data_IF_795970996187
#
_entry.id   IF_795970996187
#
_cell.length_a   1.000
_cell.length_b   1.000
_cell.length_c   1.000
_cell.angle_alpha   90.00
_cell.angle_beta   90.00
_cell.angle_gamma   90.00
#
_symmetry.space_group_name_H-M   'P 1'
#
loop_
_entity.id
_entity.type
_entity.pdbx_description
1 polymer ?
#
# COMPACT_ATOMS: atom_id res chain seq x y z
N UNK A 1 8.52 -11.81 1.42
CA UNK A 1 9.11 -12.77 1.71
C UNK A 1 10.04 -13.58 1.18
N UNK A 2 11.25 -12.78 0.57
CA UNK A 2 13.08 -13.07 0.83
C UNK A 2 12.58 -13.51 2.21
N UNK A 3 12.51 -13.03 3.25
CA UNK A 3 12.85 -13.20 5.28
C UNK A 3 12.05 -13.86 5.40
N UNK A 4 10.67 -14.51 5.21
CA UNK A 4 10.18 -15.17 6.12
C UNK A 4 9.61 -15.96 5.14
N UNK A 5 9.24 -16.40 3.47
CA UNK A 5 8.96 -17.31 2.69
C UNK A 5 10.06 -18.64 2.74
N UNK A 6 9.31 -19.83 2.09
CA UNK A 6 10.16 -21.05 1.96
C UNK A 6 10.63 -20.84 0.63
N UNK A 7 12.19 -21.62 0.40
CA UNK A 7 12.76 -21.75 -1.04
C UNK A 7 11.52 -21.94 -2.58
N UNK A 8 10.95 -22.47 -2.04
CA UNK A 8 9.78 -22.91 -2.96
C UNK A 8 8.97 -21.57 -2.86
N UNK A 9 8.27 -20.83 -2.08
CA UNK A 9 7.79 -19.95 -2.28
C UNK A 9 8.19 -18.40 -3.05
N UNK A 10 9.75 -18.82 -2.85
CA UNK A 10 10.67 -17.14 -2.98
C UNK A 10 11.27 -18.15 -4.49
N UNK A 11 11.40 -18.88 -4.80
CA UNK A 11 11.32 -19.53 -6.47
C UNK A 11 10.04 -18.94 -6.92
N UNK A 12 9.42 -19.36 -6.85
CA UNK A 12 7.53 -19.82 -7.35
C UNK A 12 6.93 -18.15 -7.29
N UNK A 13 7.02 -17.73 -6.54
CA UNK A 13 6.50 -16.12 -6.50
C UNK A 13 7.21 -14.92 -6.68
N UNK A 14 8.57 -14.69 -5.89
CA UNK A 14 9.40 -13.64 -5.88
C UNK A 14 10.65 -13.53 -7.03
N UNK A 15 11.05 -14.27 -7.32
CA UNK A 15 11.87 -14.28 -9.20
C UNK A 15 10.52 -14.02 -9.91
N UNK A 16 9.83 -14.04 -10.49
CA UNK A 16 8.51 -13.91 -11.62
C UNK A 16 8.38 -12.23 -11.22
N UNK A 17 8.49 -12.08 -9.56
CA UNK A 17 8.01 -10.66 -9.52
C UNK A 17 9.36 -9.43 -9.30
N UNK A 18 10.78 -10.07 -9.12
CA UNK A 18 12.12 -9.30 -9.45
C UNK A 18 12.07 -9.35 -11.18
N UNK A 19 11.53 -10.06 -11.91
CA UNK A 19 11.49 -9.95 -13.30
C UNK A 19 10.65 -9.24 -13.91
N UNK A 20 9.21 -8.88 -13.46
CA UNK A 20 8.15 -8.11 -13.56
C UNK A 20 7.28 -8.97 -14.26
N UNK A 21 7.20 -10.12 -14.03
CA UNK A 21 6.49 -10.75 -15.00
C UNK A 21 4.94 -10.84 -14.20
N UNK A 22 5.29 -11.19 -12.64
CA UNK A 22 4.11 -10.64 -11.54
C UNK A 22 4.18 -9.61 -10.74
N UNK A 23 2.81 -9.12 -10.61
CA UNK A 23 3.05 -7.89 -9.69
C UNK A 23 2.47 -8.23 -8.55
N UNK A 24 2.68 -7.61 -7.03
CA UNK A 24 2.41 -7.55 -5.82
C UNK A 24 2.00 -7.04 -5.48
N UNK A 25 0.65 -7.16 -4.29
CA UNK A 25 -0.20 -6.57 -3.65
C UNK A 25 0.10 -6.38 -2.13
N UNK A 26 -0.25 -5.67 -1.34
CA UNK A 26 -0.81 -6.03 0.12
C UNK A 26 -2.11 -5.36 0.63
N UNK A 27 -2.55 -7.00 1.24
CA UNK A 27 -4.11 -6.80 1.57
C UNK A 27 -4.56 -6.72 2.92
N UNK A 28 -4.54 -5.65 3.64
CA UNK A 28 -4.52 -5.53 5.20
C UNK A 28 -5.50 -5.39 5.57
N UNK A 29 -6.29 -3.83 5.00
CA UNK A 29 -7.64 -3.58 5.46
C UNK A 29 -9.00 -3.76 4.92
N UNK A 30 -9.47 -3.88 5.50
CA UNK A 30 -11.04 -4.63 5.66
C UNK A 30 -12.30 -3.06 5.69
N UNK A 31 -13.35 -3.28 5.01
CA UNK A 31 -14.38 -1.72 4.72
C UNK A 31 -14.99 -1.67 6.43
N UNK A 32 -14.68 -2.15 7.44
CA UNK A 32 -14.32 -2.21 8.98
C UNK A 32 -13.66 -2.14 9.87
N UNK A 33 -12.41 -2.49 9.06
CA UNK A 33 -11.15 -2.65 9.98
C UNK A 33 -9.92 -2.18 9.00
N UNK A 34 -9.09 -0.82 9.34
CA UNK A 34 -7.94 -0.36 8.72
C UNK A 34 -7.16 -0.32 9.73
N UNK A 35 -6.83 1.01 10.51
CA UNK A 35 -5.76 1.15 11.55
C UNK A 35 -6.21 -0.12 13.06
N UNK A 36 -7.10 -0.54 13.04
CA UNK A 36 -7.67 -1.68 13.96
C UNK A 36 -7.94 -2.94 13.12
N UNK A 37 -6.37 -3.51 13.44
CA UNK A 37 -6.41 -4.93 12.26
C UNK A 37 -6.87 -5.82 13.54
N UNK A 38 -7.12 -5.90 14.71
CA UNK A 38 -7.57 -6.87 15.56
C UNK A 38 -8.79 -7.46 14.75
N UNK A 39 -9.39 -6.55 14.29
CA UNK A 39 -11.36 -6.62 14.28
C UNK A 39 -11.24 -7.64 13.06
N UNK A 40 -10.36 -7.21 12.02
CA UNK A 40 -10.02 -8.45 10.85
C UNK A 40 -10.81 -9.58 10.97
N UNK A 41 -11.58 -9.54 10.00
CA UNK A 41 -13.08 -11.08 9.48
C UNK A 41 -12.26 -12.04 8.75
N UNK A 42 -11.32 -11.75 7.64
CA UNK A 42 -11.20 -12.40 6.75
C UNK A 42 -10.62 -13.72 7.29
N UNK A 43 -10.97 -14.51 7.15
CA UNK A 43 -10.20 -16.31 7.42
C UNK A 43 -10.26 -16.67 6.75
N UNK A 44 -9.29 -18.25 6.86
CA UNK A 44 -7.76 -19.11 6.29
C UNK A 44 -8.12 -20.16 7.07
N UNK A 45 -8.71 -21.28 6.26
CA UNK A 45 -9.71 -22.38 6.62
C UNK A 45 -8.22 -23.56 6.14
N UNK A 46 -7.86 -24.16 6.83
CA UNK A 46 -6.84 -25.39 6.42
C UNK A 46 -7.29 -26.44 5.51
N UNK A 47 -6.33 -26.45 4.73
CA UNK A 47 -6.33 -28.04 3.61
C UNK A 47 -5.43 -29.12 4.55
N UNK A 48 -6.18 -30.27 3.71
CA UNK A 48 -5.34 -31.76 3.98
C UNK A 48 -3.90 -31.70 3.20
N UNK A 49 -3.95 -30.56 2.25
CA UNK A 49 -2.44 -30.72 1.30
C UNK A 49 -1.98 -29.14 2.18
N UNK A 50 -2.40 -28.94 2.86
CA UNK A 50 -1.22 -27.65 3.76
C UNK A 50 -1.42 -26.27 2.94
N UNK A 51 -2.54 -26.40 1.95
CA UNK A 51 -2.97 -25.29 1.39
C UNK A 51 -3.97 -24.76 2.53
N UNK A 52 -4.32 -23.36 1.98
CA UNK A 52 -5.41 -23.03 2.73
C UNK A 52 -6.55 -22.49 2.13
N UNK A 53 -8.21 -22.28 2.53
CA UNK A 53 -9.08 -21.42 1.68
C UNK A 53 -9.38 -20.19 2.37
N UNK A 54 -9.23 -19.06 1.72
CA UNK A 54 -9.57 -17.94 2.18
C UNK A 54 -10.91 -17.36 1.76
N UNK A 55 -11.91 -16.45 2.64
CA UNK A 55 -12.82 -16.00 2.73
C UNK A 55 -12.74 -14.38 3.24
N UNK A 56 -13.12 -13.67 2.86
CA UNK A 56 -13.61 -12.30 3.29
C UNK A 56 -13.23 -11.23 2.23
N UNK A 57 -12.98 -10.22 2.69
CA UNK A 57 -13.02 -8.80 1.83
C UNK A 57 -11.88 -8.15 1.95
N UNK A 58 -11.18 -7.09 0.88
CA UNK A 58 -10.09 -6.50 0.92
C UNK A 58 -9.94 -5.45 0.20
N UNK A 59 -10.35 -3.83 1.40
CA UNK A 59 -10.36 -2.54 0.65
C UNK A 59 -9.18 -1.84 0.84
N UNK A 60 -9.25 -0.79 0.16
CA UNK A 60 -8.11 0.11 -0.82
C UNK A 60 -6.97 -0.63 -0.69
N UNK A 61 -7.23 -1.89 -1.90
CA UNK A 61 -5.80 -2.34 -2.54
C UNK A 61 -5.37 -1.56 -3.97
N UNK A 62 -4.81 -1.00 -3.69
CA UNK A 62 -3.51 -0.47 -5.21
C UNK A 62 -3.22 -1.68 -6.32
N UNK A 63 -3.81 -1.90 -7.26
CA UNK A 63 -3.61 -2.51 -8.32
C UNK A 63 -3.87 -4.19 -7.99
N UNK A 64 -5.00 -3.85 -7.27
CA UNK A 64 -5.65 -5.22 -7.19
C UNK A 64 -6.09 -5.87 -7.89
N UNK A 65 -6.23 -5.51 -9.07
CA UNK A 65 -6.57 -6.48 -10.53
C UNK A 65 -6.47 -5.66 -11.79
N UNK A 66 -5.93 -6.23 -12.75
CA UNK A 66 -5.30 -5.45 -13.99
C UNK A 66 -4.82 -6.35 -14.61
N UNK A 67 -4.63 -6.31 -15.98
CA UNK A 67 -3.82 -7.05 -17.06
C UNK A 67 -2.45 -6.54 -17.42
N UNK A 68 -2.11 -6.09 -16.79
CA UNK A 68 -0.64 -5.11 -16.96
C UNK A 68 0.77 -6.25 -16.74
N UNK A 69 0.57 -7.49 -16.01
CA UNK A 69 1.36 -8.13 -15.51
C UNK A 69 0.62 -9.94 -15.90
N UNK A 70 1.67 -10.54 -15.81
CA UNK A 70 0.93 -12.26 -16.28
C UNK A 70 0.02 -12.59 -14.92
N UNK A 71 0.46 -12.64 -13.90
CA UNK A 71 -0.46 -12.46 -12.89
C UNK A 71 -0.01 -11.71 -11.78
N UNK A 72 -1.05 -11.54 -10.22
CA UNK A 72 -1.13 -10.46 -9.50
C UNK A 72 -0.82 -11.59 -8.12
N UNK A 73 -0.09 -11.00 -7.03
CA UNK A 73 0.35 -12.13 -5.81
C UNK A 73 -0.04 -11.19 -5.01
N UNK A 74 -1.52 -11.47 -4.34
CA UNK A 74 -1.67 -10.92 -3.00
C UNK A 74 -1.29 -11.20 -1.63
N UNK A 75 -0.27 -10.31 -1.11
CA UNK A 75 -0.24 -10.87 -0.05
C UNK A 75 -1.35 -10.25 1.42
N UNK A 76 -1.89 -11.16 1.85
CA UNK A 76 -3.17 -11.74 2.59
C UNK A 76 -3.12 -11.52 4.27
N UNK A 77 -3.55 -10.64 4.94
CA UNK A 77 -3.70 -10.53 6.69
C UNK A 77 -4.45 -11.46 6.32
N UNK A 78 -4.87 -12.98 7.36
CA UNK A 78 -6.27 -13.23 7.45
C UNK A 78 -5.74 -14.33 9.37
N UNK A 79 -7.13 -14.53 9.66
CA UNK A 79 -7.22 -15.45 10.85
C UNK A 79 -7.56 -16.98 10.79
N UNK A 80 -6.73 -17.75 11.28
CA UNK A 80 -6.74 -19.57 10.69
C UNK A 80 -8.01 -19.41 11.88
N UNK A 81 -9.19 -20.65 11.91
CA UNK A 81 -10.09 -20.54 12.79
C UNK A 81 -9.14 -21.01 13.90
N UNK A 82 -9.46 -20.68 15.13
CA UNK A 82 -8.77 -21.19 17.04
C UNK A 82 -7.72 -20.17 16.72
N UNK A 83 -7.38 -19.51 16.49
CA UNK A 83 -6.69 -18.59 16.73
C UNK A 83 -6.65 -17.70 17.48
N UNK A 84 -5.43 -17.28 18.46
CA UNK A 84 -5.52 -16.37 19.44
C UNK A 84 -6.30 -14.91 19.41
N UNK A 85 -7.02 -14.10 20.27
CA UNK A 85 -7.97 -12.99 19.87
C UNK A 85 -6.90 -11.77 19.44
N UNK A 86 -7.97 -10.82 18.71
CA UNK A 86 -6.83 -9.98 18.63
C UNK A 86 -5.33 -10.16 17.04
N UNK A 87 -4.64 -8.81 17.14
CA UNK A 87 -3.70 -9.17 16.26
C UNK A 87 -2.99 -10.45 16.44
N UNK A 88 -2.58 -10.86 17.80
CA UNK A 88 -1.90 -12.40 18.24
C UNK A 88 -2.34 -13.79 17.06
N UNK A 89 -3.50 -13.45 16.65
CA UNK A 89 -4.29 -14.34 16.00
C UNK A 89 -3.86 -14.09 14.25
N UNK A 90 -3.43 -13.17 14.12
CA UNK A 90 -3.28 -12.66 12.07
C UNK A 90 -1.81 -13.72 11.75
N UNK A 91 -2.51 -14.03 10.99
CA UNK A 91 -1.32 -14.86 9.43
C UNK A 91 -1.42 -14.26 8.31
N UNK A 92 -0.24 -14.54 7.66
CA UNK A 92 -0.05 -14.42 6.28
C UNK A 92 -0.18 -14.92 5.25
N UNK A 93 -0.79 -14.87 4.34
CA UNK A 93 -0.76 -15.37 3.08
C UNK A 93 -0.48 -15.04 1.79
N UNK A 94 0.27 -15.70 1.04
CA UNK A 94 0.60 -15.42 -0.50
C UNK A 94 -0.61 -16.48 -1.49
N UNK A 95 -1.64 -15.24 -1.84
CA UNK A 95 -2.71 -15.93 -2.30
C UNK A 95 -2.84 -15.27 -3.89
N UNK A 96 -2.27 -15.98 -4.88
CA UNK A 96 -1.89 -15.48 -6.39
C UNK A 96 -3.43 -15.44 -7.18
N UNK A 97 -3.51 -14.55 -7.96
CA UNK A 97 -4.62 -14.37 -8.82
C UNK A 97 -4.80 -15.50 -10.05
N UNK A 98 -4.34 -16.34 -10.28
CA UNK A 98 -4.10 -17.38 -11.06
C UNK A 98 -3.25 -17.99 -10.05
N UNK A 99 -3.35 -19.51 -10.30
CA UNK A 99 -2.15 -20.19 -9.49
C UNK A 99 -1.44 -20.46 -10.22
N UNK A 100 0.24 -21.63 -9.77
CA UNK A 100 0.94 -21.45 -10.67
C UNK A 100 1.64 -22.90 -10.15
N UNK A 101 2.06 -23.57 -11.30
CA UNK A 101 1.87 -25.00 -11.55
C UNK A 101 3.06 -25.24 -10.84
N UNK A 102 4.09 -26.28 -10.87
CA UNK A 102 5.14 -26.78 -10.39
C UNK A 102 6.07 -26.48 -11.41
N UNK A 103 5.79 -26.45 -12.77
CA UNK A 103 6.85 -26.05 -13.93
C UNK A 103 6.80 -24.52 -13.72
N UNK A 104 5.84 -23.66 -13.33
CA UNK A 104 5.81 -22.30 -13.28
C UNK A 104 4.98 -21.73 -14.13
N UNK A 105 4.09 -22.46 -14.90
CA UNK A 105 3.38 -22.01 -15.80
C UNK A 105 1.81 -21.38 -14.98
N UNK A 106 0.83 -20.55 -15.31
CA UNK A 106 -0.13 -20.05 -15.15
C UNK A 106 -1.32 -21.21 -15.19
N UNK A 107 -1.55 -21.31 -14.16
CA UNK A 107 -3.23 -22.45 -14.04
C UNK A 107 -4.26 -21.64 -14.11
N UNK A 108 -5.14 -21.97 -12.95
CA UNK A 108 -6.85 -21.81 -13.27
C UNK A 108 -6.61 -20.04 -12.40
N UNK A 109 -7.63 -19.77 -12.73
CA UNK A 109 -8.10 -18.60 -11.90
C UNK A 109 -8.70 -18.87 -10.36
N UNK A 110 -7.71 -18.31 -9.41
CA UNK A 110 -8.07 -18.11 -8.25
C UNK A 110 -9.52 -17.27 -7.87
N UNK A 111 -10.21 -17.93 -6.64
CA UNK A 111 -11.20 -17.20 -6.07
C UNK A 111 -10.94 -15.79 -5.75
N UNK A 112 -10.50 -14.79 -6.45
CA UNK A 112 -10.22 -13.93 -6.32
C UNK A 112 -10.95 -12.53 -7.14
N UNK A 113 -12.14 -11.80 -6.39
CA UNK A 113 -12.72 -11.14 -7.62
C UNK A 113 -13.00 -9.73 -6.63
N UNK A 114 -12.44 -9.08 -8.30
CA UNK A 114 -12.85 -7.46 -8.66
C UNK A 114 -14.56 -7.19 -7.77
N UNK A 115 -14.75 -6.39 -7.21
CA UNK A 115 -15.94 -5.75 -5.99
C UNK A 115 -16.02 -4.60 -6.72
N UNK A 116 -15.13 -3.54 -6.68
CA UNK A 116 -15.51 -2.50 -7.05
C UNK A 116 -14.07 -1.55 -6.94
N UNK A 117 -14.13 -0.55 -7.45
CA UNK A 117 -13.05 0.47 -7.67
C UNK A 117 -13.34 1.81 -6.74
N UNK A 118 -12.26 2.23 -5.57
CA UNK A 118 -12.54 3.24 -4.73
C UNK A 118 -12.33 4.51 -5.29
N UNK A 119 -12.65 5.17 -5.24
CA UNK A 119 -12.70 6.89 -5.46
C UNK A 119 -11.50 7.36 -4.69
N UNK A 120 -10.48 8.16 -5.37
CA UNK A 120 -9.61 8.74 -4.35
C UNK A 120 -9.06 10.13 -4.86
N UNK A 121 -8.65 11.27 -4.32
CA UNK A 121 -8.47 12.76 -3.95
C UNK A 121 -7.42 12.29 -4.99
N UNK A 122 -6.00 12.08 -5.01
CA UNK A 122 -4.97 11.99 -5.52
C UNK A 122 -4.78 10.87 -6.11
N UNK A 123 -3.51 9.85 -6.45
CA UNK A 123 -3.12 9.07 -7.90
C UNK A 123 -4.01 8.00 -8.39
N UNK A 124 -5.15 9.26 -9.48
CA UNK A 124 -6.06 8.21 -9.91
C UNK A 124 -5.84 7.58 -10.94
N UNK A 125 -4.66 7.83 -11.12
CA UNK A 125 -3.98 7.17 -12.35
C UNK A 125 -3.74 5.06 -12.18
N UNK A 126 -3.86 4.93 -10.77
CA UNK A 126 -3.71 3.72 -10.30
C UNK A 126 -4.98 3.36 -9.66
N UNK A 127 -5.28 2.39 -10.18
CA UNK A 127 -6.70 1.63 -9.48
C UNK A 127 -6.68 1.16 -8.16
N UNK A 128 -7.49 1.57 -7.47
CA UNK A 128 -7.78 1.21 -6.45
C UNK A 128 -8.83 0.53 -6.41
N UNK A 129 -9.17 -1.01 -5.48
CA UNK A 129 -9.79 -1.84 -5.72
C UNK A 129 -10.50 -2.12 -4.52
N UNK A 130 -11.41 -2.93 -3.88
CA UNK A 130 -12.11 -3.63 -3.19
C UNK A 130 -12.30 -5.20 -3.60
N UNK A 131 -11.52 -6.11 -3.46
CA UNK A 131 -11.48 -7.53 -3.33
C UNK A 131 -12.03 -8.48 -2.90
N UNK A 132 -13.14 -9.38 -3.23
CA UNK A 132 -14.02 -10.60 -2.31
C UNK A 132 -13.04 -11.61 -2.57
N UNK A 133 -12.70 -12.63 -2.07
CA UNK A 133 -11.83 -13.69 -1.62
C UNK A 133 -12.94 -14.64 -1.06
N UNK A 134 -13.21 -15.44 -2.01
CA UNK A 134 -13.87 -16.74 -1.53
C UNK A 134 -15.22 -16.91 -1.88
N UNK A 135 -16.17 -15.96 -2.97
CA UNK A 135 -17.10 -15.73 -3.52
C UNK A 135 -17.82 -17.44 -3.90
N UNK A 136 -17.20 -17.61 -4.20
CA UNK A 136 -17.31 -19.19 -5.26
C UNK A 136 -17.43 -19.01 -6.71
N UNK A 137 -17.19 -17.72 -6.75
CA UNK A 137 -17.54 -17.06 -8.85
C UNK A 137 -16.22 -17.99 -9.75
N UNK A 138 -14.76 -18.18 -9.14
CA UNK A 138 -14.11 -19.54 -9.62
C UNK A 138 -14.03 -20.49 -8.65
N UNK A 139 -14.08 -21.17 -9.00
CA UNK A 139 -13.32 -22.52 -8.03
C UNK A 139 -12.33 -23.05 -7.96
N UNK A 140 -11.09 -22.60 -8.08
CA UNK A 140 -9.73 -23.60 -8.09
C UNK A 140 -10.26 -24.86 -7.01
N UNK A 141 -9.42 -26.06 -8.09
CA UNK A 141 -9.04 -27.49 -7.55
C UNK A 141 -10.90 -27.39 -6.95
N UNK A 142 -12.26 -27.25 -7.87
CA UNK A 142 -13.45 -27.67 -7.74
C UNK A 142 -14.06 -27.28 -6.63
N UNK A 143 -13.52 -26.74 -5.69
CA UNK A 143 -14.12 -25.94 -4.44
C UNK A 143 -14.08 -24.65 -4.29
N UNK A 144 -15.18 -23.73 -3.68
CA UNK A 144 -15.03 -22.20 -2.76
C UNK A 144 -14.01 -21.98 -2.01
N UNK A 145 -13.56 -20.72 -2.62
CA UNK A 145 -12.61 -20.41 -1.61
C UNK A 145 -11.64 -20.01 -2.16
N UNK A 146 -10.66 -19.09 -1.69
CA UNK A 146 -9.19 -18.13 -2.54
C UNK A 146 -8.07 -18.85 -2.08
N UNK A 147 -7.49 -19.78 -3.18
CA UNK A 147 -6.55 -20.60 -2.68
C UNK A 147 -5.51 -19.90 -2.32
N UNK A 148 -4.82 -20.28 -1.08
CA UNK A 148 -3.30 -19.66 -0.44
C UNK A 148 -2.95 -20.26 0.71
N UNK A 149 -1.39 -19.79 0.91
CA UNK A 149 -0.13 -20.84 1.32
C UNK A 149 0.03 -19.77 2.36
N UNK A 150 0.42 -19.93 3.52
CA UNK A 150 1.21 -19.47 4.55
C UNK A 150 2.59 -18.85 4.46
N UNK A 151 2.29 -17.91 5.01
CA UNK A 151 3.93 -17.02 5.05
C UNK A 151 4.55 -17.73 6.09
N UNK A 152 5.78 -17.79 6.74
CA UNK A 152 6.21 -18.21 8.15
C UNK A 152 5.63 -18.82 9.02
N UNK A 153 5.27 -18.79 10.11
CA UNK A 153 4.74 -19.42 10.85
C UNK A 153 3.02 -19.21 11.22
N UNK A 154 2.16 -19.32 11.49
CA UNK A 154 1.03 -19.03 11.83
C UNK A 154 0.62 -18.31 12.74
N UNK A 155 -0.39 -17.12 13.48
CA UNK A 155 -0.19 -16.14 13.91
C UNK A 155 1.25 -15.44 14.38
N UNK A 156 2.02 -15.12 13.31
CA UNK A 156 3.01 -14.61 12.95
C UNK A 156 2.88 -12.93 11.72
N UNK A 157 1.74 -13.16 11.50
CA UNK A 157 1.79 -12.31 9.64
C UNK A 157 1.97 -11.33 9.75
N UNK A 158 1.36 -10.49 10.95
CA UNK A 158 1.42 -9.05 11.12
C UNK A 158 3.01 -8.48 11.27
N UNK A 159 3.91 -9.78 12.17
CA UNK A 159 5.49 -9.05 12.11
C UNK A 159 5.80 -9.16 10.76
N UNK A 160 5.50 -10.33 9.74
CA UNK A 160 6.08 -11.09 8.41
C UNK A 160 5.56 -9.54 7.92
N UNK A 161 4.63 -9.02 7.43
CA UNK A 161 3.93 -7.95 7.22
C UNK A 161 4.93 -6.39 6.99
N UNK A 162 5.13 -5.74 8.40
CA UNK A 162 5.66 -4.64 9.04
C UNK A 162 7.06 -4.99 8.67
N UNK A 163 7.88 -6.48 8.25
CA UNK A 163 9.00 -6.34 8.23
C UNK A 163 8.83 -5.29 6.39
N UNK A 164 8.36 -5.31 5.52
CA UNK A 164 8.05 -4.66 4.22
C UNK A 164 7.34 -3.42 4.62
N UNK A 165 6.78 -3.59 5.35
CA UNK A 165 5.77 -1.58 5.70
C UNK A 165 6.72 -1.16 6.55
N UNK A 166 7.95 -1.37 7.13
CA UNK A 166 9.00 -0.22 7.59
C UNK A 166 9.36 0.51 6.48
N UNK A 167 9.74 0.15 5.60
CA UNK A 167 10.58 0.46 4.17
C UNK A 167 9.00 1.24 3.49
N UNK A 168 8.23 0.96 3.63
CA UNK A 168 7.12 1.96 2.95
C UNK A 168 6.61 2.98 3.58
N UNK A 169 6.87 2.97 4.92
CA UNK A 169 6.73 3.98 5.57
C UNK A 169 7.66 5.15 5.57
N UNK A 170 8.91 4.85 5.39
CA UNK A 170 9.99 5.75 4.77
C UNK A 170 9.90 6.04 3.85
N UNK A 171 9.37 5.73 2.94
CA UNK A 171 9.35 6.00 1.45
C UNK A 171 8.23 7.38 1.78
N UNK A 172 6.90 6.44 2.16
CA UNK A 172 5.75 7.55 2.23
C UNK A 172 6.45 8.93 3.04
N UNK A 173 6.76 9.02 3.70
CA UNK A 173 7.89 10.06 4.77
C UNK A 173 8.65 10.83 4.05
N UNK A 174 9.84 10.39 3.04
CA UNK A 174 10.32 11.22 2.44
C UNK A 174 9.67 11.87 0.90
N UNK A 175 8.33 11.12 0.82
CA UNK A 175 7.98 12.02 -0.25
C UNK A 175 6.95 12.74 0.07
N UNK A 176 6.47 13.02 1.67
CA UNK A 176 5.69 14.08 2.02
C UNK A 176 6.98 15.19 2.19
N UNK A 177 7.88 14.82 3.05
CA UNK A 177 8.88 16.11 2.49
C UNK A 177 9.75 16.75 1.50
N UNK A 178 9.77 15.64 0.49
CA UNK A 178 9.86 16.16 -0.80
C UNK A 178 9.34 16.71 -1.66
N UNK A 179 7.79 16.69 -1.12
CA UNK A 179 6.78 17.70 -1.54
C UNK A 179 6.16 19.48 -0.89
N UNK A 180 6.87 18.82 0.31
CA UNK A 180 7.20 20.45 0.91
C UNK A 180 8.48 20.85 0.92
N UNK A 181 9.26 20.45 0.46
CA UNK A 181 10.46 20.98 -0.16
C UNK A 181 10.10 21.89 -1.46
N UNK A 182 9.46 21.37 -2.04
CA UNK A 182 9.08 21.61 -3.85
C UNK A 182 8.14 22.92 -3.14
N UNK A 183 7.25 22.67 -2.85
CA UNK A 183 6.75 23.86 -1.82
C UNK A 183 6.96 25.46 -2.05
N UNK A 184 8.14 24.69 -0.94
CA UNK A 184 9.34 25.97 -0.32
C UNK A 184 10.47 26.47 -1.41
N UNK A 185 10.71 25.99 -2.02
CA UNK A 185 11.06 26.39 -3.30
C UNK A 185 10.31 27.51 -3.87
N UNK A 186 9.40 26.79 -4.51
CA UNK A 186 8.46 27.87 -5.55
C UNK A 186 7.86 28.96 -4.78
N UNK A 187 7.88 28.80 -3.32
CA UNK A 187 7.15 30.11 -2.44
C UNK A 187 8.24 30.81 -2.19
N UNK A 188 9.53 30.49 -2.25
CA UNK A 188 11.34 31.24 -1.94
C UNK A 188 11.07 32.29 -3.07
N UNK A 189 10.96 31.49 -4.77
CA UNK A 189 11.27 32.19 -5.50
C UNK A 189 9.74 33.31 -6.27
N UNK A 190 8.71 32.89 -5.17
CA UNK A 190 7.63 33.92 -5.87
C UNK A 190 7.68 35.03 -4.78
N UNK A 191 8.18 34.93 -3.55
CA UNK A 191 8.40 35.93 -2.17
C UNK A 191 9.59 36.76 -2.89
N UNK A 192 10.37 36.27 -3.56
CA UNK A 192 12.28 36.97 -4.17
C UNK A 192 11.30 37.98 -5.52
N UNK A 193 10.62 37.80 -5.94
CA UNK A 193 10.29 38.26 -7.54
C UNK A 193 8.93 38.96 -7.53
N UNK A 194 7.59 38.67 -6.21
CA UNK A 194 6.62 39.10 -6.21
C UNK A 194 6.93 40.97 -5.12
N UNK A 195 6.81 41.83 -5.97
CA UNK A 195 6.79 43.29 -5.56
C UNK A 195 5.45 43.48 -4.73
N UNK A 196 5.76 44.05 -3.19
CA UNK A 196 4.03 44.41 -2.83
C UNK A 196 4.84 44.83 -1.75
N UNK A 197 4.09 46.26 -1.19
CA UNK A 197 4.06 46.82 0.39
C UNK A 197 5.86 47.86 0.52
N UNK A 198 6.02 47.97 1.06
CA UNK A 198 7.19 49.22 0.96
C UNK A 198 7.61 49.19 2.25
N UNK A 199 8.69 49.55 3.01
CA UNK A 199 9.82 50.02 3.92
C UNK A 199 8.85 50.20 4.88
N UNK A 200 8.93 49.56 6.74
CA UNK A 200 7.91 50.22 6.80
C UNK A 200 7.93 51.80 7.60
N UNK A 201 9.36 51.94 7.61
CA UNK A 201 10.28 53.39 7.75
C UNK A 201 9.86 54.43 6.36
N UNK A 202 9.47 54.00 5.06
CA UNK A 202 8.95 54.50 3.82
C UNK A 202 8.24 55.89 4.09
N UNK A 203 8.34 57.01 4.42
CA UNK A 203 7.13 57.81 4.37
C UNK A 203 6.79 58.74 2.93
N UNK A 204 7.60 58.27 2.22
CA UNK A 204 7.02 58.60 0.73
C UNK A 204 6.40 57.36 0.10
N UNK A 205 5.01 58.07 -0.29
CA UNK A 205 4.17 56.91 -0.77
C UNK A 205 4.21 56.31 -2.28
N UNK A 206 4.91 57.35 -2.72
CA UNK A 206 5.92 57.70 -4.47
C UNK A 206 7.28 56.06 -3.84
N UNK A 207 8.07 55.80 -2.76
CA UNK A 207 8.94 54.79 -2.84
C UNK A 207 8.40 53.58 -3.37
N UNK A 208 9.39 53.01 -4.38
CA UNK A 208 9.14 51.65 -4.81
C UNK A 208 9.05 50.33 -3.96
N UNK A 209 7.90 49.55 -4.73
CA UNK A 209 7.29 48.50 -3.93
C UNK A 209 9.23 47.25 -3.60
N UNK A 210 8.52 46.96 -2.53
CA UNK A 210 9.97 45.93 -2.32
C UNK A 210 9.80 44.27 -2.50
N UNK A 211 10.10 43.45 -2.82
CA UNK A 211 9.81 41.93 -3.05
C UNK A 211 9.20 41.58 -1.64
N UNK A 212 7.88 40.39 -1.63
CA UNK A 212 7.77 40.32 -0.34
C UNK A 212 8.73 39.43 0.65
N UNK A 213 9.82 39.02 0.19
CA UNK A 213 10.27 38.31 1.06
C UNK A 213 11.17 39.09 1.99
N UNK A 214 11.11 40.38 1.53
CA UNK A 214 11.32 41.63 2.42
C UNK A 214 10.70 41.94 3.93
N UNK A 215 9.45 41.26 3.80
CA UNK A 215 9.25 41.87 4.99
C UNK A 215 9.18 40.80 6.31
N UNK A 216 9.01 40.89 7.19
CA UNK A 216 9.58 40.03 8.78
C UNK A 216 8.89 39.49 8.39
N UNK A 217 7.22 38.80 8.11
CA UNK A 217 6.31 37.98 8.27
C UNK A 217 6.51 36.71 7.21
N UNK A 218 7.40 37.34 6.26
CA UNK A 218 7.10 36.63 5.00
C UNK A 218 8.60 35.42 5.37
N UNK A 219 9.29 36.37 5.62
CA UNK A 219 10.88 35.57 6.02
C UNK A 219 10.24 34.72 7.11
N UNK A 220 9.78 35.15 7.84
CA UNK A 220 9.32 33.82 9.85
C UNK A 220 8.33 32.66 8.69
N UNK A 221 7.75 32.83 7.78
CA UNK A 221 7.06 32.10 7.19
C UNK A 221 8.00 30.93 6.34
N UNK A 222 8.56 31.38 5.34
CA UNK A 222 9.66 30.43 4.39
C UNK A 222 10.62 30.09 5.45
N UNK A 223 10.93 30.71 6.66
CA UNK A 223 11.92 29.95 7.85
C UNK A 223 11.65 29.00 8.19
N UNK A 224 10.27 29.00 8.52
CA UNK A 224 9.47 27.73 9.67
C UNK A 224 9.05 26.64 8.28
N UNK A 225 8.92 27.22 6.61
CA UNK A 225 9.39 26.01 5.66
C UNK A 225 10.05 25.43 5.62
N UNK A 226 11.43 26.26 5.59
CA UNK A 226 12.46 25.47 5.25
C UNK A 226 12.65 25.05 6.51
N UNK A 227 12.44 25.08 7.59
CA UNK A 227 13.21 24.02 8.90
C UNK A 227 12.16 22.69 9.20
N UNK A 228 11.15 22.62 8.24
CA UNK A 228 10.57 21.35 8.84
C UNK A 228 11.06 20.35 7.41
N UNK A 229 11.53 21.05 6.12
CA UNK A 229 11.87 20.34 5.14
C UNK A 229 13.26 20.08 4.85
N UNK A 230 14.08 20.59 5.45
CA UNK A 230 15.58 20.01 5.74
C UNK A 230 16.41 20.01 6.47
#
# INVERSE_FOLDING_TARGET
>A
LLAHGTREQIDTYVRPMMEGRFFGTMCLSEPQAGSSLADIKTRAEPQADGSYRLFGNKMWISAGEHELAENIIHLVLAKIPGAPPGVKGISLFIVPKKLVNADGSLGERNDVVLAGLNHKMGYRGITNTLLNFGEGKFTPGSAPGAMGYLVGTANRGLACMFHMMNEARIGVGMGAVLLGYTGYLHALDYARSRPQGRHPGAKDPSSPQLPIVEHADVRRMLLAQKSYVE
#
